data_IF_779538192693
#
_entry.id   IF_779538192693
#
_cell.length_a   1.000
_cell.length_b   1.000
_cell.length_c   1.000
_cell.angle_alpha   90.00
_cell.angle_beta   90.00
_cell.angle_gamma   90.00
#
_symmetry.space_group_name_H-M   'P 1'
#
loop_
_entity.id
_entity.type
_entity.pdbx_description
1 polymer ?
#
# COMPACT_ATOMS: atom_id res chain seq x y z
N UNK A 1 10.46 -12.36 12.15
CA UNK A 1 11.04 -11.45 11.10
C UNK A 1 10.78 -12.09 9.68
N UNK A 2 9.88 -11.88 8.76
CA UNK A 2 10.25 -10.73 8.09
C UNK A 2 8.98 -9.58 7.44
N UNK A 3 7.58 -10.09 7.92
CA UNK A 3 6.75 -9.40 6.85
C UNK A 3 5.63 -10.51 7.40
N UNK A 4 4.38 -10.07 7.33
CA UNK A 4 3.24 -11.28 7.19
C UNK A 4 2.37 -11.43 5.79
N UNK A 5 3.71 -10.99 4.67
CA UNK A 5 3.72 -11.22 3.13
C UNK A 5 2.50 -9.97 2.86
N UNK A 6 2.47 -10.04 0.98
CA UNK A 6 1.71 -9.40 0.70
C UNK A 6 0.57 -9.01 1.17
N UNK A 7 -0.18 -8.07 1.38
CA UNK A 7 -1.35 -7.38 1.71
C UNK A 7 -2.29 -6.62 0.55
N UNK A 8 -1.20 -6.02 0.05
CA UNK A 8 -1.66 -5.31 -1.12
C UNK A 8 -1.08 -4.91 -2.12
N UNK A 9 -1.18 -4.10 -3.17
CA UNK A 9 -0.34 -3.53 -3.76
C UNK A 9 -0.69 -2.20 -4.69
N UNK A 10 -0.50 -0.80 -4.15
CA UNK A 10 -0.69 0.26 -4.59
C UNK A 10 -0.77 0.07 -6.44
N UNK A 11 -1.39 0.77 -7.04
CA UNK A 11 -1.37 0.92 -8.85
C UNK A 11 -1.86 2.07 -8.84
N UNK A 12 -0.75 3.19 -9.36
CA UNK A 12 -0.82 4.26 -9.47
C UNK A 12 -1.48 4.53 -11.11
N UNK A 13 -2.42 5.30 -11.67
CA UNK A 13 -2.84 5.06 -13.08
C UNK A 13 -3.25 7.33 -13.06
N UNK A 14 -3.15 7.23 -14.36
CA UNK A 14 -3.76 8.55 -15.14
C UNK A 14 -5.08 8.90 -14.90
N UNK A 15 -5.92 7.65 -15.34
CA UNK A 15 -7.53 7.21 -15.06
C UNK A 15 -7.75 6.51 -14.95
N UNK A 16 -8.42 6.87 -13.08
CA UNK A 16 -9.33 6.28 -12.27
C UNK A 16 -10.35 5.05 -12.96
N UNK A 17 -11.22 6.32 -13.98
CA UNK A 17 -12.58 5.62 -14.44
C UNK A 17 -11.72 4.31 -15.39
N UNK A 18 -11.06 4.29 -16.19
CA UNK A 18 -10.73 3.30 -17.26
C UNK A 18 -10.07 2.11 -16.58
N UNK A 19 -9.19 2.91 -15.39
CA UNK A 19 -8.39 1.49 -14.38
C UNK A 19 -9.92 0.51 -13.68
N UNK A 20 -10.52 1.15 -12.88
CA UNK A 20 -11.12 1.12 -12.41
C UNK A 20 -11.92 -0.03 -12.99
N UNK A 21 -12.78 0.08 -14.56
CA UNK A 21 -13.35 -0.73 -15.37
C UNK A 21 -12.77 -1.83 -15.77
N UNK A 22 -11.71 -1.63 -16.35
CA UNK A 22 -10.48 -2.68 -16.53
C UNK A 22 -10.48 -3.95 -15.38
N UNK A 23 -9.78 -3.47 -14.18
CA UNK A 23 -10.25 -4.51 -12.79
C UNK A 23 -11.44 -5.25 -13.00
N UNK A 24 -12.56 -4.30 -12.75
CA UNK A 24 -14.00 -4.75 -12.67
C UNK A 24 -14.19 -5.97 -13.93
N UNK A 25 -13.28 -5.82 -14.99
CA UNK A 25 -14.30 -6.66 -16.08
C UNK A 25 -13.09 -7.56 -15.99
N UNK A 26 -12.09 -7.84 -15.00
CA UNK A 26 -11.18 -9.13 -14.49
C UNK A 26 -11.96 -9.53 -13.52
N UNK A 27 -13.46 -9.34 -12.81
CA UNK A 27 -13.73 -9.79 -11.84
C UNK A 27 -13.31 -8.98 -10.17
N UNK A 28 -12.67 -8.11 -9.97
CA UNK A 28 -12.48 -7.32 -8.77
C UNK A 28 -13.88 -6.17 -8.63
N UNK A 29 -14.39 -6.33 -7.19
CA UNK A 29 -14.87 -5.52 -6.83
C UNK A 29 -14.41 -4.22 -5.95
N UNK A 30 -14.91 -2.91 -6.33
CA UNK A 30 -14.77 -1.94 -5.46
C UNK A 30 -15.40 -1.95 -4.28
N UNK A 31 -14.11 -1.91 -3.28
CA UNK A 31 -14.98 -2.60 -1.84
C UNK A 31 -15.18 -0.48 -1.08
N UNK A 32 -14.39 0.03 -1.47
CA UNK A 32 -14.30 1.77 -1.33
C UNK A 32 -13.70 2.29 -2.12
N UNK A 33 -13.76 3.54 -2.26
CA UNK A 33 -13.23 5.17 -2.86
C UNK A 33 -13.27 6.08 -1.93
N UNK A 34 -12.39 7.00 -2.18
CA UNK A 34 -11.92 8.08 -2.04
C UNK A 34 -12.81 8.98 -2.53
N UNK A 35 -12.73 10.56 -2.33
CA UNK A 35 -13.09 11.33 -2.66
C UNK A 35 -11.81 12.11 -3.91
N UNK A 36 -10.75 11.54 -3.98
CA UNK A 36 -9.79 11.94 -4.54
C UNK A 36 -9.25 10.93 -5.79
N UNK A 37 -10.37 10.02 -6.49
CA UNK A 37 -10.24 9.67 -7.30
C UNK A 37 -9.37 8.23 -7.20
N UNK A 38 -9.23 7.52 -6.12
CA UNK A 38 -8.67 6.19 -5.52
C UNK A 38 -9.11 5.50 -4.48
N UNK A 39 -9.23 4.32 -4.40
CA UNK A 39 -9.70 3.48 -3.85
C UNK A 39 -9.61 1.96 -3.27
N UNK A 40 -10.24 1.12 -2.84
CA UNK A 40 -9.42 -0.31 -2.95
C UNK A 40 -10.65 -1.79 -3.59
N UNK A 41 -9.68 -2.15 -4.18
CA UNK A 41 -10.50 -3.29 -4.92
C UNK A 41 -9.99 -4.78 -4.58
N UNK A 42 -10.91 -5.73 -4.47
CA UNK A 42 -10.44 -7.37 -4.10
C UNK A 42 -11.42 -7.88 -5.32
N UNK A 43 -10.62 -8.88 -5.28
CA UNK A 43 -11.23 -9.98 -6.35
C UNK A 43 -12.02 -11.17 -5.17
N UNK A 44 -13.04 -11.70 -5.17
CA UNK A 44 -13.72 -12.34 -4.30
C UNK A 44 -13.22 -13.92 -3.86
N UNK A 45 -12.25 -14.39 -5.04
CA UNK A 45 -11.96 -15.56 -4.69
C UNK A 45 -10.35 -15.22 -3.71
N UNK A 46 -10.20 -14.19 -3.31
CA UNK A 46 -9.24 -13.54 -2.61
C UNK A 46 -7.77 -13.36 -3.07
N UNK A 47 -6.70 -13.39 -2.37
CA UNK A 47 -5.14 -12.57 -2.74
C UNK A 47 -5.34 -10.96 -2.27
N UNK A 48 -3.70 -10.83 -2.82
CA UNK A 48 -3.99 -8.69 -1.95
C UNK A 48 -4.95 -7.93 -2.76
N UNK A 49 -5.38 -7.36 -1.76
CA UNK A 49 -6.02 -6.08 -2.40
C UNK A 49 -5.18 -5.22 -3.58
N UNK A 50 -6.00 -4.91 -4.57
CA UNK A 50 -5.50 -3.47 -5.00
C UNK A 50 -5.78 -2.21 -4.50
N UNK A 51 -4.97 -1.25 -4.08
CA UNK A 51 -5.38 0.29 -3.66
C UNK A 51 -4.86 0.81 -5.24
N UNK A 52 -6.21 1.59 -6.21
CA UNK A 52 -5.64 2.09 -7.40
C UNK A 52 -5.68 4.04 -6.88
N UNK A 53 -4.65 4.73 -7.38
CA UNK A 53 -4.78 5.95 -7.16
C UNK A 53 -4.49 6.64 -8.23
N UNK A 54 -5.50 7.80 -8.40
CA UNK A 54 -5.07 8.78 -10.05
C UNK A 54 -3.79 9.49 -9.64
N UNK A 55 -2.54 9.80 -10.14
CA UNK A 55 -1.66 10.82 -10.51
C UNK A 55 -2.22 11.82 -11.48
N UNK A 56 -1.64 12.95 -11.34
CA UNK A 56 -1.16 13.80 -12.52
C UNK A 56 -0.62 13.67 -13.33
N UNK A 57 -0.87 13.77 -14.84
CA UNK A 57 -0.32 13.13 -15.82
C UNK A 57 1.53 13.12 -16.12
N UNK A 58 1.56 14.09 -15.55
CA UNK A 58 2.91 14.65 -15.92
C UNK A 58 4.10 13.77 -14.61
N UNK A 59 3.01 12.87 -14.08
CA UNK A 59 4.15 12.11 -13.06
C UNK A 59 4.03 10.60 -13.22
N UNK A 60 5.92 10.10 -13.42
CA UNK A 60 5.88 8.73 -13.20
C UNK A 60 4.91 7.96 -12.01
N UNK A 61 3.69 6.64 -12.94
CA UNK A 61 3.16 5.77 -12.42
C UNK A 61 4.04 4.93 -11.69
N UNK A 62 3.92 4.11 -10.64
CA UNK A 62 4.37 3.01 -10.01
C UNK A 62 3.46 1.86 -9.44
N UNK A 63 3.95 0.66 -9.78
CA UNK A 63 3.17 -0.40 -8.58
C UNK A 63 4.01 -0.72 -7.53
N UNK A 64 3.46 -0.36 -6.17
CA UNK A 64 4.44 -0.86 -5.11
C UNK A 64 3.25 -1.59 -3.89
N UNK A 65 4.21 -2.90 -3.95
CA UNK A 65 3.74 -3.83 -3.19
C UNK A 65 3.79 -3.57 -1.88
N UNK A 66 2.67 -3.69 -0.78
CA UNK A 66 2.48 -3.52 0.46
C UNK A 66 2.69 -4.63 0.97
N UNK A 67 3.33 -4.48 2.26
CA UNK A 67 3.83 -6.11 3.25
C UNK A 67 3.37 -5.41 4.53
N UNK A 68 2.77 -6.69 5.32
CA UNK A 68 2.00 -5.69 6.64
C UNK A 68 3.59 -6.43 7.60
N UNK A 69 3.31 -5.79 8.96
CA UNK A 69 4.51 -6.43 9.95
C UNK A 69 3.49 -5.90 11.11
N UNK A 70 3.56 -6.63 12.31
CA UNK A 70 2.85 -6.76 13.21
C UNK A 70 3.05 -5.43 14.20
N UNK A 71 4.49 -5.12 14.57
CA UNK A 71 4.93 -3.71 14.63
C UNK A 71 5.81 -3.15 14.43
N UNK A 72 5.72 -1.73 14.35
CA UNK A 72 7.28 -1.28 13.72
C UNK A 72 8.26 -0.72 14.60
N UNK A 73 7.97 -0.92 16.14
CA UNK A 73 8.58 -0.54 16.92
C UNK A 73 9.83 -2.20 16.60
N UNK A 74 9.27 -3.74 16.64
CA UNK A 74 10.15 -4.23 16.46
C UNK A 74 10.51 -5.01 14.91
N UNK A 75 10.46 -3.99 13.79
CA UNK A 75 10.63 -4.43 12.58
C UNK A 75 11.81 -3.85 12.37
N UNK A 76 12.73 -4.37 11.75
CA UNK A 76 13.91 -3.79 10.93
C UNK A 76 14.56 -4.44 9.40
N UNK A 77 14.98 -3.44 8.85
CA UNK A 77 14.55 -3.42 7.57
C UNK A 77 15.67 -4.24 7.19
N UNK A 78 15.94 -5.25 6.08
CA UNK A 78 16.32 -6.01 5.62
C UNK A 78 17.77 -5.27 5.25
N UNK A 79 18.91 -5.59 5.60
CA UNK A 79 20.53 -4.80 5.23
C UNK A 79 20.65 -4.56 3.96
N UNK A 80 19.95 -5.17 2.85
CA UNK A 80 19.73 -5.21 1.45
C UNK A 80 18.99 -4.13 0.88
N UNK A 81 18.47 -3.36 1.76
CA UNK A 81 17.18 -2.38 1.57
C UNK A 81 17.59 -1.25 1.81
N UNK A 82 17.24 -0.59 1.02
CA UNK A 82 17.70 1.35 1.35
C UNK A 82 15.77 1.81 2.10
N UNK A 83 16.32 2.76 3.04
CA UNK A 83 15.01 3.27 3.50
C UNK A 83 15.13 4.57 3.04
N UNK A 84 14.01 4.38 2.09
CA UNK A 84 13.56 5.93 1.62
C UNK A 84 13.24 6.80 2.96
N UNK A 85 11.98 6.41 3.51
CA UNK A 85 10.86 7.09 4.60
C UNK A 85 11.23 6.32 6.19
N UNK A 86 11.19 6.22 6.54
CA UNK A 86 11.01 5.31 7.93
C UNK A 86 9.60 5.66 8.36
N UNK A 87 9.20 4.64 9.55
CA UNK A 87 7.53 4.86 9.97
C UNK A 87 7.37 6.35 10.38
N UNK A 88 6.01 6.65 9.63
CA UNK A 88 5.55 7.79 9.56
C UNK A 88 4.13 7.64 9.49
N UNK A 89 3.34 8.11 10.45
CA UNK A 89 1.72 7.75 10.10
C UNK A 89 1.28 8.64 9.10
N UNK A 90 0.22 8.00 7.99
CA UNK A 90 -0.26 8.18 7.09
C UNK A 90 -1.84 8.93 6.78
N UNK A 91 -2.64 9.36 5.86
CA UNK A 91 -3.90 9.91 6.19
C UNK A 91 -4.52 8.47 6.15
N UNK A 92 -3.98 7.28 6.33
CA UNK A 92 -5.12 6.26 6.01
C UNK A 92 -4.45 5.93 7.64
N UNK A 93 -5.24 4.58 8.59
CA UNK A 93 -5.07 4.24 9.85
C UNK A 93 -3.44 3.10 9.92
N UNK A 94 -2.11 3.58 9.31
CA UNK A 94 -1.61 2.85 9.57
C UNK A 94 -0.32 3.95 9.67
N UNK A 95 0.92 3.19 10.24
CA UNK A 95 2.57 3.46 10.02
C UNK A 95 2.90 3.03 8.38
N UNK A 96 3.35 4.03 8.09
CA UNK A 96 4.43 3.29 6.55
C UNK A 96 5.60 3.48 6.71
N UNK A 97 6.99 2.81 6.15
CA UNK A 97 7.81 2.91 5.92
C UNK A 97 7.83 2.51 4.05
N UNK A 98 8.80 3.39 3.74
CA UNK A 98 9.42 3.04 2.47
C UNK A 98 10.30 2.99 2.20
N UNK A 99 10.46 1.44 1.39
CA UNK A 99 12.52 1.23 1.35
C UNK A 99 11.89 0.78 -0.34
N UNK A 100 13.51 0.59 -0.83
CA UNK A 100 13.93 0.11 -1.88
C UNK A 100 14.47 -1.18 -1.79
N UNK A 101 14.31 -2.05 -3.02
CA UNK A 101 15.27 -3.10 -2.90
C UNK A 101 16.44 -2.99 -3.93
N UNK A 102 17.14 -4.48 -3.77
CA UNK A 102 18.67 -3.68 -4.98
C UNK A 102 18.43 -3.11 -5.90
N UNK A 103 17.37 -3.19 -6.62
CA UNK A 103 17.32 -2.81 -7.97
C UNK A 103 16.11 -1.08 -7.94
N UNK A 104 16.33 -0.51 -7.19
CA UNK A 104 15.66 0.46 -6.95
C UNK A 104 13.58 0.24 -6.85
N UNK A 105 13.41 -0.65 -7.07
CA UNK A 105 11.81 -0.62 -6.40
C UNK A 105 11.32 -0.75 -5.48
N UNK A 106 10.36 0.16 -4.88
CA UNK A 106 9.67 0.61 -4.00
C UNK A 106 9.25 -0.26 -3.30
N UNK A 107 8.90 -0.74 -2.04
CA UNK A 107 8.34 -1.51 -0.90
C UNK A 107 7.71 -0.47 -0.14
N UNK A 108 6.52 -0.79 -0.08
CA UNK A 108 5.53 0.25 1.56
C UNK A 108 5.74 -1.31 2.66
N UNK A 109 6.19 -1.00 3.36
CA UNK A 109 6.02 -1.72 4.97
C UNK A 109 5.10 -1.09 5.76
N UNK A 110 4.08 -1.56 5.95
CA UNK A 110 2.80 -1.14 6.45
C UNK A 110 2.44 -2.03 8.41
N UNK A 111 2.69 -1.30 9.09
CA UNK A 111 2.51 -1.78 10.32
C UNK A 111 1.18 -0.38 11.35
N UNK A 112 0.06 -1.62 12.03
CA UNK A 112 -0.85 -0.99 12.79
C UNK A 112 -0.55 0.47 13.75
N UNK A 113 -1.35 0.85 13.54
CA UNK A 113 -1.10 2.56 14.66
C UNK A 113 -0.89 1.76 15.92
N UNK A 114 0.03 2.38 16.96
CA UNK A 114 0.01 2.12 17.87
C UNK A 114 -1.68 2.10 18.93
N UNK A 115 -2.56 1.27 19.29
CA UNK A 115 -3.18 1.67 20.17
C UNK A 115 -2.48 2.60 21.06
N UNK A 116 -3.64 3.53 21.52
CA UNK A 116 -3.34 4.75 22.42
C UNK A 116 -3.21 3.90 23.82
N UNK A 117 -2.43 3.57 24.53
CA UNK A 117 -2.63 3.27 25.95
C UNK A 117 -4.14 3.89 26.31
N UNK A 118 -4.98 2.96 26.32
CA UNK A 118 -6.09 3.25 27.59
C UNK A 118 -5.61 4.07 28.68
N UNK A 119 -5.92 5.05 28.95
CA UNK A 119 -5.35 5.80 30.29
C UNK A 119 -6.21 5.12 30.99
N UNK A 120 -5.31 4.36 32.15
CA UNK A 120 -6.05 4.01 33.08
C UNK A 120 -4.88 4.91 34.25
#
# INVERSE_FOLDING_TARGET
MATEGIQGLLFETHNWGKTVAFWKALGYVLEFETDHHSGQLRHPSGGPFLFIAERPAEQPIKVVPMVSVKDAAQFSPPSSATVVRPFEEQHWPALEMLVTDPDGRELSVQAPLPTEKAHG
#
